data_IF_122993814001
#
_entry.id   IF_122993814001
#
_cell.length_a   1.000
_cell.length_b   1.000
_cell.length_c   1.000
_cell.angle_alpha   90.00
_cell.angle_beta   90.00
_cell.angle_gamma   90.00
#
_symmetry.space_group_name_H-M   'P 1'
#
loop_
_entity.id
_entity.type
_entity.pdbx_description
1 polymer ?
#
# COMPACT_ATOMS: atom_id res chain seq x y z
N UNK A 1 -60.25 8.96 7.14
CA UNK A 1 -58.95 9.04 8.17
C UNK A 1 -58.94 10.27 8.36
N UNK A 2 -58.87 11.06 9.65
CA UNK A 2 -58.64 12.60 9.81
C UNK A 2 -56.91 12.61 9.62
N UNK A 3 -56.34 13.45 9.15
CA UNK A 3 -55.32 14.04 8.95
C UNK A 3 -55.09 15.34 9.87
N UNK A 4 -55.58 15.56 10.70
CA UNK A 4 -55.97 16.80 11.71
C UNK A 4 -55.27 16.56 12.90
N UNK A 5 -54.43 15.98 13.20
CA UNK A 5 -54.03 15.64 15.04
C UNK A 5 -52.18 14.78 14.17
N UNK A 6 -51.58 15.58 13.55
CA UNK A 6 -50.14 15.23 13.51
C UNK A 6 -49.67 16.72 14.18
N UNK A 7 -49.05 16.07 15.39
CA UNK A 7 -48.45 16.73 15.93
C UNK A 7 -46.85 17.11 15.77
N UNK A 8 -46.88 18.39 14.70
CA UNK A 8 -45.54 18.92 14.31
C UNK A 8 -44.56 18.80 15.30
N UNK A 9 -44.33 19.76 16.29
CA UNK A 9 -44.04 19.76 17.57
C UNK A 9 -42.99 18.10 18.35
N UNK A 10 -43.96 17.71 18.27
CA UNK A 10 -43.22 16.04 18.91
C UNK A 10 -42.52 15.66 17.33
N UNK A 11 -43.14 15.56 16.09
CA UNK A 11 -42.00 14.54 15.11
C UNK A 11 -40.79 15.62 15.37
N UNK A 12 -40.63 17.24 14.93
CA UNK A 12 -39.53 17.78 15.19
C UNK A 12 -38.55 17.46 16.22
N UNK A 13 -39.53 17.34 17.32
CA UNK A 13 -38.97 16.31 18.79
C UNK A 13 -38.43 15.87 18.42
N UNK A 14 -38.76 14.42 17.93
CA UNK A 14 -38.22 13.33 17.80
C UNK A 14 -37.27 13.26 16.56
N UNK A 15 -36.75 14.44 15.75
CA UNK A 15 -36.24 14.48 14.28
C UNK A 15 -34.99 15.20 14.94
N UNK A 16 -35.22 16.12 15.58
CA UNK A 16 -33.86 17.04 16.52
C UNK A 16 -33.11 15.79 17.52
N UNK A 17 -33.93 15.13 18.41
CA UNK A 17 -33.39 14.09 19.49
C UNK A 17 -32.77 13.22 18.56
N UNK A 18 -33.06 12.76 17.38
CA UNK A 18 -32.33 11.31 16.25
C UNK A 18 -31.17 11.90 15.75
N UNK A 19 -31.41 13.41 15.21
CA UNK A 19 -30.09 14.37 14.86
C UNK A 19 -29.08 14.63 16.23
N UNK A 20 -29.41 14.69 17.59
CA UNK A 20 -28.37 14.85 18.70
C UNK A 20 -28.23 13.46 18.72
N UNK A 21 -27.47 11.97 18.10
CA UNK A 21 -27.45 10.97 18.29
C UNK A 21 -26.77 11.23 19.44
N UNK A 22 -26.75 10.33 20.29
CA UNK A 22 -25.56 10.06 21.64
C UNK A 22 -24.82 9.59 20.82
N UNK A 23 -23.55 10.06 20.86
CA UNK A 23 -22.68 9.38 20.72
C UNK A 23 -22.26 8.12 21.71
N UNK A 24 -21.92 6.63 20.93
CA UNK A 24 -21.67 5.87 21.56
C UNK A 24 -21.41 5.68 22.82
N UNK A 25 -21.53 5.58 24.26
CA UNK A 25 -21.31 5.48 25.50
C UNK A 25 -19.74 4.90 25.14
N UNK A 26 -18.44 5.56 25.59
CA UNK A 26 -17.39 4.73 26.07
C UNK A 26 -15.83 5.10 25.10
N UNK A 27 -15.37 6.37 24.24
CA UNK A 27 -14.29 6.66 24.54
C UNK A 27 -13.97 8.16 24.28
N UNK A 28 -13.86 8.68 25.59
CA UNK A 28 -13.41 9.99 26.22
C UNK A 28 -12.02 9.65 25.06
N UNK A 29 -11.55 10.48 24.36
CA UNK A 29 -10.39 11.03 23.68
C UNK A 29 -9.76 11.58 25.07
N UNK A 30 -8.02 10.82 24.98
CA UNK A 30 -7.32 11.03 26.51
C UNK A 30 -6.73 12.17 25.96
N UNK A 31 -6.22 12.82 26.99
CA UNK A 31 -5.93 14.23 26.79
C UNK A 31 -4.41 13.74 25.91
N UNK A 32 -3.57 12.93 26.47
CA UNK A 32 -2.37 12.33 25.96
C UNK A 32 -2.17 10.95 25.49
N UNK A 33 -1.42 11.17 23.99
CA UNK A 33 -1.62 9.87 23.89
C UNK A 33 0.07 9.20 23.07
N UNK A 34 0.37 7.83 22.69
CA UNK A 34 1.62 7.35 22.75
C UNK A 34 1.75 7.60 21.12
N UNK A 35 3.31 7.82 20.94
CA UNK A 35 3.81 7.24 19.05
C UNK A 35 5.06 6.60 19.33
N UNK A 36 5.37 6.06 18.85
CA UNK A 36 6.53 5.16 18.63
C UNK A 36 7.38 6.08 17.70
N UNK A 37 8.45 6.72 18.72
CA UNK A 37 9.47 7.67 17.63
C UNK A 37 10.95 6.62 17.57
N UNK A 38 11.48 6.66 16.46
CA UNK A 38 12.29 6.21 16.04
C UNK A 38 13.43 7.18 16.46
N UNK A 39 14.34 7.19 17.84
CA UNK A 39 15.19 8.17 18.21
C UNK A 39 16.76 7.87 17.35
N UNK A 40 16.68 6.63 16.96
CA UNK A 40 17.91 6.06 16.40
C UNK A 40 18.23 4.66 15.65
N UNK A 41 18.60 4.46 14.40
CA UNK A 41 18.69 3.18 13.84
C UNK A 41 18.52 2.16 14.76
N UNK A 42 17.74 1.31 14.32
CA UNK A 42 16.96 0.17 14.74
C UNK A 42 16.73 0.15 16.54
N UNK A 43 16.34 1.48 17.01
CA UNK A 43 15.44 1.65 17.78
C UNK A 43 14.07 2.80 17.96
N UNK A 44 12.91 1.85 18.36
CA UNK A 44 11.97 2.77 18.52
C UNK A 44 11.87 2.94 20.38
N UNK A 45 11.68 4.08 20.43
CA UNK A 45 11.23 4.60 22.05
C UNK A 45 9.41 4.55 21.61
N UNK A 46 8.39 4.29 22.76
CA UNK A 46 7.48 4.87 22.69
C UNK A 46 7.31 6.10 23.83
N UNK A 47 6.76 7.32 23.66
CA UNK A 47 6.89 8.52 23.83
C UNK A 47 5.38 9.04 24.28
N UNK A 48 5.06 9.71 25.08
CA UNK A 48 3.93 10.36 25.48
C UNK A 48 3.91 11.33 24.65
N UNK A 49 2.76 12.55 24.08
CA UNK A 49 2.70 13.53 24.14
C UNK A 49 1.02 14.04 23.89
N UNK A 50 1.02 15.55 24.36
CA UNK A 50 -0.22 16.16 24.30
C UNK A 50 -1.29 15.32 23.04
N UNK A 51 -2.34 15.36 22.96
CA UNK A 51 -3.02 15.09 21.77
C UNK A 51 -3.28 16.96 21.07
N UNK A 52 -3.14 17.16 19.83
CA UNK A 52 -3.10 18.81 19.61
C UNK A 52 -4.41 19.12 19.17
N UNK A 53 -4.90 20.39 19.11
CA UNK A 53 -6.31 20.93 19.27
C UNK A 53 -6.76 20.50 18.07
N UNK A 54 -8.02 20.50 17.60
CA UNK A 54 -8.31 20.09 16.13
C UNK A 54 -8.71 21.25 15.67
N UNK A 55 -8.15 22.13 14.65
CA UNK A 55 -8.64 22.74 13.72
C UNK A 55 -9.80 22.82 12.88
N UNK A 56 -10.48 23.89 12.12
CA UNK A 56 -11.53 23.69 11.26
C UNK A 56 -11.20 22.97 9.75
N UNK A 57 -10.01 22.53 9.65
CA UNK A 57 -9.86 21.83 8.39
C UNK A 57 -8.64 20.36 8.89
N UNK A 58 -8.77 20.19 10.05
CA UNK A 58 -8.14 19.12 10.78
C UNK A 58 -8.60 17.74 11.14
N UNK A 59 -8.17 16.66 11.42
CA UNK A 59 -9.02 15.64 11.75
C UNK A 59 -8.19 14.43 12.22
N UNK A 60 -8.49 14.37 13.92
CA UNK A 60 -8.27 13.52 14.65
C UNK A 60 -8.75 11.82 14.42
N UNK A 61 -7.84 11.37 13.61
CA UNK A 61 -7.73 9.65 13.67
C UNK A 61 -7.14 8.82 15.19
N UNK A 62 -7.97 7.80 15.44
CA UNK A 62 -7.53 6.85 16.67
C UNK A 62 -7.12 5.79 15.29
N UNK A 63 -5.55 5.18 15.38
CA UNK A 63 -5.18 4.20 14.77
C UNK A 63 -5.47 2.72 14.82
N UNK A 64 -6.50 2.31 14.35
CA UNK A 64 -6.43 0.63 14.53
C UNK A 64 -5.41 -0.06 13.40
N UNK A 65 -4.62 0.00 12.78
CA UNK A 65 -3.86 -0.57 12.31
C UNK A 65 -2.63 0.16 11.16
N UNK A 66 -1.56 -0.59 11.13
CA UNK A 66 -0.60 -0.33 9.73
C UNK A 66 0.11 -1.23 9.56
N UNK A 67 0.33 -1.11 8.16
CA UNK A 67 0.86 -2.25 7.65
C UNK A 67 2.97 -1.89 8.06
N UNK A 68 3.64 -2.74 8.27
CA UNK A 68 5.00 -2.69 8.02
C UNK A 68 5.55 -2.75 6.96
N UNK A 69 5.51 -1.38 5.87
CA UNK A 69 6.45 -1.69 4.34
C UNK A 69 7.85 -1.81 5.05
N UNK A 70 8.22 -2.32 3.53
CA UNK A 70 10.25 -2.35 3.21
C UNK A 70 10.72 -0.82 3.49
N UNK A 71 10.20 0.70 3.23
CA UNK A 71 10.38 1.67 3.60
C UNK A 71 10.67 1.50 5.46
N UNK A 72 9.78 1.58 5.69
CA UNK A 72 9.72 1.66 7.53
C UNK A 72 11.05 0.54 7.62
N UNK A 73 11.44 -0.32 7.28
CA UNK A 73 12.73 -1.32 7.52
C UNK A 73 14.08 -0.78 7.12
N UNK A 74 13.69 -0.15 6.58
CA UNK A 74 14.79 0.71 5.27
C UNK A 74 15.28 1.61 6.59
N UNK A 75 14.61 2.77 6.59
CA UNK A 75 14.80 3.58 7.70
C UNK A 75 15.09 3.36 8.82
N UNK A 76 14.58 2.44 9.65
CA UNK A 76 14.92 1.80 10.66
C UNK A 76 16.62 1.21 11.20
N UNK A 77 16.87 0.52 9.50
CA UNK A 77 18.12 0.01 9.89
C UNK A 77 19.15 0.90 9.26
N UNK A 78 18.96 2.06 8.74
CA UNK A 78 19.78 2.68 8.25
C UNK A 78 19.55 4.53 7.98
N UNK A 79 18.51 4.69 7.94
CA UNK A 79 17.97 5.76 7.94
C UNK A 79 18.42 7.10 6.85
N UNK A 80 17.88 6.30 5.20
CA UNK A 80 18.87 6.57 4.34
C UNK A 80 17.82 7.96 3.86
N UNK A 81 16.87 8.71 4.43
CA UNK A 81 16.01 9.38 4.10
C UNK A 81 16.78 10.75 5.25
N UNK A 82 17.13 10.58 6.42
CA UNK A 82 17.87 11.12 7.21
C UNK A 82 16.58 11.93 7.91
N UNK A 83 15.76 11.24 8.53
CA UNK A 83 14.57 11.67 9.31
C UNK A 83 14.45 11.05 10.64
N UNK A 84 15.38 10.82 11.26
CA UNK A 84 15.47 10.40 12.64
C UNK A 84 15.81 11.95 13.71
N UNK A 85 15.00 12.45 14.18
CA UNK A 85 14.34 11.78 15.25
C UNK A 85 12.65 11.63 14.27
N UNK A 86 11.54 10.28 14.47
CA UNK A 86 10.52 10.57 13.50
C UNK A 86 9.44 9.30 14.15
N UNK A 87 8.41 9.53 13.69
CA UNK A 87 7.00 8.42 13.47
C UNK A 87 6.74 8.20 12.21
N UNK A 88 7.57 6.82 12.06
CA UNK A 88 7.19 6.07 10.32
C UNK A 88 5.55 5.46 10.72
N UNK A 89 5.17 4.81 9.87
CA UNK A 89 4.06 4.17 9.56
C UNK A 89 3.60 4.75 8.67
N UNK A 90 3.15 4.56 7.16
CA UNK A 90 2.32 5.10 6.39
C UNK A 90 1.42 4.54 5.51
N UNK A 91 0.86 3.07 5.61
CA UNK A 91 0.21 2.03 5.13
C UNK A 91 -0.68 2.27 6.31
N UNK A 92 -1.26 2.99 7.00
CA UNK A 92 -2.17 3.06 8.08
C UNK A 92 -3.51 3.16 8.02
N UNK A 93 -4.95 2.69 8.87
CA UNK A 93 -6.08 3.23 8.80
C UNK A 93 -6.51 3.21 10.39
N UNK A 94 -7.52 4.02 10.59
CA UNK A 94 -8.25 4.44 11.63
C UNK A 94 -9.84 4.62 11.52
N UNK A 95 -9.89 5.41 13.37
CA UNK A 95 -11.16 5.67 13.17
C UNK A 95 -11.13 7.49 13.59
N UNK A 96 -11.93 8.75 12.29
CA UNK A 96 -12.56 9.36 13.26
C UNK A 96 -12.40 9.48 14.14
N UNK A 97 -12.02 9.89 15.01
CA UNK A 97 -12.70 10.79 16.35
C UNK A 97 -12.78 12.05 16.68
N UNK A 98 -12.37 13.05 16.04
CA UNK A 98 -11.99 14.39 15.94
C UNK A 98 -12.18 14.51 14.92
N UNK A 99 -13.25 16.08 13.96
CA UNK A 99 -13.02 16.56 12.62
C UNK A 99 -13.27 18.07 12.82
N UNK A 100 -12.92 18.47 12.04
CA UNK A 100 -12.70 20.39 12.19
C UNK A 100 -14.29 20.16 11.13
N UNK A 101 -15.16 21.92 11.84
CA UNK A 101 -16.39 22.10 10.73
C UNK A 101 -15.98 21.98 9.38
N UNK A 102 -15.06 22.21 8.62
CA UNK A 102 -15.37 22.41 7.15
C UNK A 102 -14.36 20.96 6.34
N UNK A 103 -14.32 19.77 7.47
CA UNK A 103 -14.26 18.51 6.58
C UNK A 103 -15.59 17.85 6.63
N UNK A 104 -16.10 17.87 5.52
CA UNK A 104 -17.50 17.72 4.96
C UNK A 104 -17.34 15.87 4.19
N UNK A 105 -16.64 15.83 3.05
CA UNK A 105 -16.09 14.77 2.37
C UNK A 105 -14.73 14.32 2.17
N UNK A 106 -14.59 13.29 1.91
CA UNK A 106 -13.30 12.86 1.83
C UNK A 106 -13.18 13.06 0.35
N UNK A 107 -11.78 12.51 -0.04
CA UNK A 107 -10.90 12.77 -1.58
C UNK A 107 -12.10 12.73 -2.82
N UNK A 108 -12.74 11.28 -2.26
CA UNK A 108 -13.65 10.56 -3.75
C UNK A 108 -14.97 11.87 -3.76
N UNK A 109 -15.18 12.52 -2.64
CA UNK A 109 -17.11 13.10 -2.52
C UNK A 109 -17.46 12.53 -1.59
N UNK A 110 -17.49 11.96 -0.94
CA UNK A 110 -18.28 10.47 -0.31
C UNK A 110 -18.16 11.51 1.36
N UNK A 111 -19.48 11.41 1.59
CA UNK A 111 -19.65 11.89 3.10
C UNK A 111 -18.77 11.81 4.25
N UNK A 112 -18.22 12.45 4.96
CA UNK A 112 -17.63 11.93 5.94
C UNK A 112 -18.11 11.90 7.86
N UNK A 113 -18.14 11.32 8.65
CA UNK A 113 -18.31 12.06 10.03
C UNK A 113 -17.70 11.32 11.40
N UNK A 114 -17.56 11.85 12.54
CA UNK A 114 -16.71 10.89 13.70
C UNK A 114 -17.57 9.44 13.53
N UNK A 115 -16.43 8.48 13.54
CA UNK A 115 -16.70 7.23 13.74
C UNK A 115 -16.64 6.44 12.01
N UNK A 116 -16.57 7.24 11.11
CA UNK A 116 -15.81 6.33 9.92
C UNK A 116 -14.28 6.12 10.28
N UNK A 117 -14.36 5.12 9.05
CA UNK A 117 -13.06 4.06 8.62
C UNK A 117 -12.42 5.17 7.76
N UNK A 118 -10.72 5.34 7.84
CA UNK A 118 -9.98 5.99 6.90
C UNK A 118 -9.09 5.55 6.62
N UNK A 119 -8.46 5.60 5.34
CA UNK A 119 -6.83 5.36 5.21
C UNK A 119 -6.50 7.13 4.62
N UNK A 120 -5.14 7.52 4.92
CA UNK A 120 -4.35 8.12 3.82
C UNK A 120 -4.16 7.93 2.70
N UNK A 121 -3.90 8.78 2.17
CA UNK A 121 -3.20 8.98 0.30
C UNK A 121 -1.76 9.55 1.07
N UNK A 122 -0.61 9.03 0.81
CA UNK A 122 0.65 9.30 0.57
C UNK A 122 1.19 11.10 -0.23
N UNK A 123 0.07 11.32 -1.08
CA UNK A 123 -0.05 12.45 -2.26
C UNK A 123 -0.71 13.82 -1.14
N UNK A 124 -0.32 14.55 -0.42
CA UNK A 124 -1.26 15.55 -0.04
C UNK A 124 -1.97 16.34 -0.55
N UNK A 125 -1.30 17.02 -2.02
CA UNK A 125 -2.10 17.82 -2.68
C UNK A 125 -2.51 17.55 -3.66
N UNK A 126 -4.20 17.85 -4.21
CA UNK A 126 -4.58 17.55 -5.29
C UNK A 126 -3.67 18.63 -6.39
N UNK A 127 -2.05 18.32 -7.26
CA UNK A 127 -1.70 19.53 -7.74
C UNK A 127 -2.63 19.20 -9.46
N UNK A 128 -3.06 20.24 -9.70
CA UNK A 128 -3.82 20.52 -11.02
C UNK A 128 -3.01 20.12 -12.32
N UNK A 129 -0.89 20.22 -11.74
CA UNK A 129 -0.26 19.61 -12.68
C UNK A 129 0.64 18.45 -12.54
N UNK A 130 -0.24 18.03 -12.01
CA UNK A 130 -0.03 16.35 -11.21
C UNK A 130 -0.78 15.76 -12.28
N UNK A 131 -0.42 15.23 -13.39
CA UNK A 131 -1.51 14.30 -13.87
C UNK A 131 -0.96 12.95 -14.11
N UNK A 132 -1.73 12.00 -14.57
CA UNK A 132 -1.68 10.26 -14.09
C UNK A 132 -0.41 9.92 -13.94
N UNK A 133 0.57 10.32 -14.97
CA UNK A 133 1.81 10.23 -15.68
C UNK A 133 3.25 10.80 -14.99
N UNK A 134 2.47 11.96 -14.68
CA UNK A 134 3.07 12.77 -13.84
C UNK A 134 3.55 13.08 -12.67
N UNK A 135 4.25 11.84 -11.88
CA UNK A 135 4.79 11.53 -10.73
C UNK A 135 5.76 12.34 -10.41
N UNK A 136 6.06 13.64 -11.67
CA UNK A 136 7.09 14.72 -11.20
C UNK A 136 6.78 15.50 -9.74
N UNK A 137 6.84 14.71 -8.81
CA UNK A 137 7.78 14.76 -7.72
C UNK A 137 8.55 15.85 -7.16
N UNK A 138 7.94 16.84 -6.96
CA UNK A 138 8.59 17.91 -6.10
C UNK A 138 7.66 16.96 -4.52
N UNK A 139 7.17 16.03 -4.78
CA UNK A 139 6.81 15.43 -3.31
C UNK A 139 6.18 13.73 -3.24
N UNK A 140 7.18 13.25 -4.17
CA UNK A 140 8.04 11.89 -4.15
C UNK A 140 9.06 11.85 -3.69
N UNK A 141 9.56 11.83 -2.85
CA UNK A 141 11.24 11.95 -2.00
C UNK A 141 10.86 12.11 -1.04
N UNK A 142 10.46 12.33 0.18
CA UNK A 142 10.73 12.61 1.54
C UNK A 142 9.92 13.70 2.29
N UNK A 143 9.33 14.64 1.44
CA UNK A 143 8.83 15.56 2.83
C UNK A 143 6.97 16.06 3.25
N UNK A 144 6.56 15.37 2.42
CA UNK A 144 4.96 15.43 2.72
C UNK A 144 4.43 14.10 2.41
N UNK A 145 4.83 13.30 3.20
CA UNK A 145 3.73 11.63 3.32
C UNK A 145 3.93 11.76 5.20
N UNK A 146 2.57 11.23 5.30
CA UNK A 146 2.77 10.65 6.78
C UNK A 146 3.07 9.63 7.67
N UNK A 147 3.82 9.77 8.47
CA UNK A 147 4.89 8.23 8.74
C UNK A 147 6.51 8.69 7.89
N UNK A 148 6.45 9.65 7.32
CA UNK A 148 8.10 10.31 6.40
C UNK A 148 8.18 11.57 7.00
N UNK A 149 7.44 12.11 7.34
CA UNK A 149 7.44 14.02 7.57
C UNK A 149 8.58 14.00 8.63
N UNK A 150 9.35 14.70 8.54
CA UNK A 150 10.35 15.56 9.45
C UNK A 150 9.28 15.32 10.95
N UNK A 151 10.48 15.56 11.90
CA UNK A 151 9.87 15.33 13.30
C UNK A 151 9.59 17.20 13.72
N UNK A 152 8.34 18.08 13.88
CA UNK A 152 8.03 18.95 14.26
C UNK A 152 7.25 19.24 15.65
N UNK A 153 6.62 20.70 15.61
CA UNK A 153 6.04 20.62 17.52
C UNK A 153 4.74 18.89 17.30
N UNK A 154 4.07 19.02 16.03
CA UNK A 154 3.14 18.00 15.85
C UNK A 154 3.69 16.28 16.09
N UNK A 155 3.81 15.65 16.91
CA UNK A 155 4.01 14.56 17.00
C UNK A 155 3.36 13.26 16.27
N UNK A 156 2.46 13.62 16.00
CA UNK A 156 1.27 12.53 15.89
C UNK A 156 1.33 12.72 14.02
N UNK A 157 2.47 12.23 13.45
CA UNK A 157 2.70 12.50 11.81
C UNK A 157 2.46 11.04 11.46
N UNK A 158 2.92 10.26 11.91
CA UNK A 158 2.93 8.82 11.47
C UNK A 158 1.89 7.83 11.56
N UNK A 159 1.70 6.72 11.56
CA UNK A 159 0.64 5.93 11.79
C UNK A 159 1.40 4.99 12.77
N UNK A 160 2.74 4.30 13.10
CA UNK A 160 2.42 3.70 13.92
C UNK A 160 2.75 4.70 15.82
N UNK A 161 1.60 4.91 15.92
CA UNK A 161 1.22 5.76 17.30
C UNK A 161 -0.52 5.37 17.30
N UNK A 162 -0.78 5.44 18.97
CA UNK A 162 -2.53 5.37 19.27
C UNK A 162 -3.04 6.27 18.29
N UNK A 163 -2.64 7.61 18.07
CA UNK A 163 -3.48 8.50 16.76
C UNK A 163 -2.44 9.01 16.05
N UNK A 164 -3.10 9.57 14.84
CA UNK A 164 -2.32 10.60 14.07
C UNK A 164 -3.43 11.39 13.43
N UNK A 165 -2.59 12.70 13.33
CA UNK A 165 -3.49 14.21 13.13
C UNK A 165 -3.35 14.44 11.77
N UNK A 166 -4.47 14.50 11.24
CA UNK A 166 -4.45 14.61 9.61
C UNK A 166 -4.56 16.50 9.64
N UNK A 167 -3.50 16.83 9.31
CA UNK A 167 -3.45 18.69 9.06
C UNK A 167 -4.05 19.26 7.93
N UNK A 168 -5.61 18.93 7.79
CA UNK A 168 -5.66 19.80 6.46
C UNK A 168 -5.54 21.03 6.18
N UNK A 169 -5.23 21.96 6.91
CA UNK A 169 -4.96 23.35 6.73
C UNK A 169 -3.61 23.89 6.43
N UNK A 170 -2.70 23.27 6.47
CA UNK A 170 -1.53 22.76 5.96
C UNK A 170 -1.13 21.96 5.24
N UNK A 171 -1.26 20.62 5.21
CA UNK A 171 -0.84 20.08 3.77
C UNK A 171 -2.00 19.33 2.76
N UNK A 172 -3.28 19.65 2.86
CA UNK A 172 -4.56 19.21 2.31
C UNK A 172 -4.82 17.59 3.38
N UNK A 173 -6.21 17.69 2.81
CA UNK A 173 -6.62 16.52 3.10
C UNK A 173 -6.70 15.47 2.62
N UNK A 174 -6.02 14.46 2.00
CA UNK A 174 -5.88 13.24 1.41
C UNK A 174 -6.54 12.54 1.75
N UNK A 175 -6.85 11.96 2.17
CA UNK A 175 -7.89 10.93 2.67
C UNK A 175 -9.14 10.00 1.99
N UNK A 176 -9.31 8.81 2.49
CA UNK A 176 -10.66 7.85 1.66
C UNK A 176 -11.63 7.23 2.52
N UNK A 177 -13.06 7.63 2.87
CA UNK A 177 -13.69 6.49 4.00
C UNK A 177 -13.71 5.41 3.59
N UNK A 178 -13.72 4.51 3.92
CA UNK A 178 -13.22 2.67 3.59
C UNK A 178 -13.92 2.18 4.81
N UNK A 179 -14.89 2.77 5.32
CA UNK A 179 -15.71 2.12 6.74
C UNK A 179 -16.55 0.63 5.98
N UNK A 180 -16.52 0.62 4.94
CA UNK A 180 -17.11 -0.93 3.78
C UNK A 180 -16.24 -1.85 4.35
N UNK A 181 -14.51 -1.34 4.80
CA UNK A 181 -13.60 -2.94 3.80
C UNK A 181 -12.98 -3.34 5.81
N UNK A 182 -13.00 -4.41 5.99
CA UNK A 182 -12.48 -4.62 7.16
C UNK A 182 -11.49 -4.72 7.29
N UNK A 183 -10.19 -4.19 8.92
CA UNK A 183 -9.33 -4.27 9.09
C UNK A 183 -8.05 -4.53 8.04
N UNK A 184 -7.90 -5.79 8.22
CA UNK A 184 -6.47 -6.63 7.24
C UNK A 184 -6.97 -5.73 5.66
N UNK A 185 -8.14 -5.74 5.02
CA UNK A 185 -8.35 -4.98 3.92
C UNK A 185 -8.04 -3.64 3.83
N UNK A 186 -8.68 -2.82 5.15
CA UNK A 186 -7.68 -1.59 5.22
C UNK A 186 -5.90 -1.37 4.90
N UNK A 187 -5.62 -2.55 6.02
CA UNK A 187 -4.09 -2.62 6.05
C UNK A 187 -3.56 -2.41 4.69
N UNK A 188 -4.63 -3.26 4.06
CA UNK A 188 -3.57 -3.83 2.42
C UNK A 188 -3.70 -2.39 1.07
N UNK A 189 -4.37 -1.55 1.63
CA UNK A 189 -5.07 -0.50 0.72
C UNK A 189 -3.41 0.18 0.20
N UNK A 190 -2.72 0.66 1.09
CA UNK A 190 -1.92 1.63 0.10
C UNK A 190 -0.82 0.43 -0.53
N UNK A 191 -0.18 -0.77 0.09
CA UNK A 191 0.18 -1.25 -1.35
C UNK A 191 -0.54 -2.06 -2.56
N UNK A 192 -1.59 -2.49 -2.27
CA UNK A 192 -2.22 -2.63 -3.37
C UNK A 192 -2.23 -1.27 -4.04
N UNK A 193 -2.46 -0.38 -3.93
CA UNK A 193 -1.87 0.85 -4.62
C UNK A 193 -0.98 1.25 -5.56
N UNK A 194 0.10 0.62 -4.68
CA UNK A 194 1.53 0.57 -5.56
C UNK A 194 1.43 -0.48 -6.62
N UNK A 195 0.47 -1.61 -6.52
CA UNK A 195 0.62 -2.72 -7.54
C UNK A 195 -0.66 -2.47 -8.53
N UNK A 196 -1.73 -1.54 -8.24
CA UNK A 196 -2.51 -1.03 -9.07
C UNK A 196 -1.86 -0.01 -10.55
N UNK A 197 -1.11 0.58 -9.83
CA UNK A 197 -0.62 1.82 -10.71
C UNK A 197 0.95 0.96 -11.22
N UNK A 198 1.41 0.20 -10.99
CA UNK A 198 2.24 -0.49 -11.62
C UNK A 198 2.04 -0.77 -12.91
N UNK A 199 0.16 -1.69 -12.79
CA UNK A 199 -0.53 -2.34 -14.04
C UNK A 199 -0.80 -1.46 -14.81
N UNK A 200 -1.01 -0.46 -14.36
CA UNK A 200 -2.17 0.75 -15.16
C UNK A 200 -0.98 1.35 -15.60
N UNK A 201 0.26 1.37 -15.12
CA UNK A 201 1.83 1.96 -16.26
C UNK A 201 2.03 0.77 -17.21
N UNK A 202 1.97 -0.53 -16.66
CA UNK A 202 2.14 -1.28 -17.77
C UNK A 202 1.25 -1.68 -18.76
N UNK A 203 -0.05 -1.39 -18.87
CA UNK A 203 -1.08 -1.51 -19.38
C UNK A 203 -0.30 -0.07 -20.77
N UNK A 204 -0.14 1.02 -20.45
CA UNK A 204 0.39 2.14 -21.70
C UNK A 204 1.02 1.10 -22.47
N UNK A 205 1.97 -0.01 -22.25
CA UNK A 205 2.79 -0.03 -23.71
C UNK A 205 2.28 -0.58 -24.44
N UNK A 206 0.39 -1.44 -24.41
CA UNK A 206 -0.26 -2.00 -25.05
C UNK A 206 -0.32 -3.31 -25.11
N UNK A 207 0.95 -3.85 -24.27
CA UNK A 207 1.67 -5.12 -24.53
C UNK A 207 0.56 -6.12 -23.77
N UNK A 208 0.70 -5.48 -21.96
CA UNK A 208 -0.30 -6.00 -21.12
C UNK A 208 -1.97 -6.43 -21.54
N UNK A 209 -1.84 -7.45 -22.06
CA UNK A 209 -3.39 -7.69 -22.40
C UNK A 209 -4.30 -9.18 -21.46
N UNK A 210 -5.75 -9.40 -21.04
CA UNK A 210 -6.39 -10.14 -20.44
C UNK A 210 -5.23 -12.06 -20.99
N UNK A 211 -4.92 -12.22 -22.44
CA UNK A 211 -4.42 -13.43 -22.47
C UNK A 211 -3.22 -13.54 -22.80
N UNK A 212 -2.10 -12.39 -22.49
CA UNK A 212 -0.60 -12.13 -21.75
C UNK A 212 0.04 -13.41 -21.15
N UNK A 213 1.12 -13.56 -21.62
CA UNK A 213 1.91 -14.79 -20.67
C UNK A 213 2.69 -13.59 -19.72
N UNK A 214 2.55 -13.45 -18.36
CA UNK A 214 3.03 -12.51 -17.44
C UNK A 214 4.01 -13.57 -16.58
N UNK A 215 5.18 -13.04 -16.61
CA UNK A 215 5.69 -13.40 -15.09
C UNK A 215 5.88 -12.35 -14.39
N UNK A 216 6.08 -12.71 -13.06
CA UNK A 216 6.15 -12.48 -11.59
C UNK A 216 7.41 -12.33 -11.29
N UNK A 217 8.35 -11.81 -11.00
CA UNK A 217 9.72 -12.16 -10.71
C UNK A 217 9.57 -11.29 -8.68
N UNK A 218 9.97 -12.65 -8.11
CA UNK A 218 9.82 -12.22 -6.72
C UNK A 218 8.54 -12.59 -5.96
N UNK A 219 8.25 -13.07 -5.11
CA UNK A 219 7.00 -13.81 -4.69
C UNK A 219 6.98 -12.82 -2.64
N UNK A 220 7.46 -11.82 -2.81
CA UNK A 220 7.45 -11.15 -1.53
C UNK A 220 5.56 -11.02 -1.65
N UNK A 221 5.38 -9.71 -0.28
CA UNK A 221 4.06 -8.98 -0.46
C UNK A 221 3.53 -8.16 -1.85
N UNK A 222 4.62 -7.59 -2.32
CA UNK A 222 4.61 -6.76 -3.71
C UNK A 222 4.34 -7.46 -4.35
N UNK A 223 4.93 -8.89 -5.18
CA UNK A 223 4.50 -9.71 -6.25
C UNK A 223 3.69 -10.47 -6.22
N UNK A 224 3.00 -10.97 -4.59
CA UNK A 224 1.72 -11.31 -4.91
C UNK A 224 0.42 -10.93 -4.24
N UNK A 225 0.71 -9.72 -4.08
CA UNK A 225 -0.42 -8.24 -4.54
C UNK A 225 -0.54 -8.68 -6.27
N UNK A 226 0.54 -8.39 -7.24
CA UNK A 226 0.38 -8.14 -8.48
C UNK A 226 0.00 -9.57 -8.92
N UNK A 227 0.68 -10.34 -8.66
CA UNK A 227 -0.11 -11.85 -8.94
C UNK A 227 -2.02 -11.74 -8.86
N UNK A 228 -2.11 -11.26 -7.67
CA UNK A 228 -3.92 -10.92 -7.75
C UNK A 228 -4.49 -9.92 -8.14
N UNK A 229 -3.67 -8.62 -8.32
CA UNK A 229 -4.02 -8.10 -9.45
C UNK A 229 -4.64 -8.08 -10.92
N UNK A 230 -3.34 -8.76 -11.49
CA UNK A 230 -3.56 -9.53 -12.47
C UNK A 230 -4.73 -10.35 -12.50
N UNK A 231 -4.53 -11.34 -11.88
CA UNK A 231 -5.74 -12.46 -11.90
C UNK A 231 -6.66 -11.55 -12.17
N UNK A 232 -7.28 -10.99 -10.87
CA UNK A 232 -8.38 -9.69 -10.84
C UNK A 232 -8.88 -9.45 -12.49
N UNK A 233 -7.74 -9.22 -12.83
CA UNK A 233 -8.31 -8.51 -14.26
C UNK A 233 -8.09 -9.51 -15.46
N UNK A 234 -8.08 -10.36 -14.95
CA UNK A 234 -8.77 -12.29 -16.40
C UNK A 234 -7.07 -12.75 -16.95
N UNK A 235 -5.59 -12.07 -15.98
CA UNK A 235 -5.02 -12.69 -17.04
C UNK A 235 -4.93 -13.76 -16.37
N UNK A 236 -4.50 -14.97 -17.89
CA UNK A 236 -4.92 -16.43 -16.96
C UNK A 236 -3.67 -16.88 -17.15
N UNK A 237 -2.14 -16.74 -18.05
CA UNK A 237 -0.87 -17.31 -17.61
C UNK A 237 -0.58 -16.60 -16.73
N UNK A 238 -0.25 -16.85 -15.65
CA UNK A 238 0.65 -16.15 -14.65
C UNK A 238 2.18 -17.43 -14.18
N UNK A 239 3.01 -16.94 -14.40
CA UNK A 239 4.04 -17.58 -14.10
C UNK A 239 4.71 -16.60 -12.55
N UNK A 240 5.03 -17.11 -11.67
CA UNK A 240 5.41 -16.85 -10.59
C UNK A 240 6.80 -17.18 -10.32
N UNK A 241 7.66 -16.75 -10.09
CA UNK A 241 9.40 -17.10 -10.10
C UNK A 241 9.88 -16.66 -8.64
N UNK A 242 10.57 -17.29 -7.87
CA UNK A 242 10.75 -17.24 -6.44
C UNK A 242 11.86 -18.42 -6.11
N UNK A 243 12.56 -18.01 -5.22
CA UNK A 243 13.17 -19.67 -4.13
C UNK A 243 13.07 -19.73 -3.19
N UNK A 244 11.66 -19.35 -2.68
CA UNK A 244 11.03 -20.30 -1.70
C UNK A 244 9.64 -20.53 -1.70
N UNK A 245 9.88 -21.90 -1.44
CA UNK A 245 8.46 -22.79 -1.94
C UNK A 245 7.27 -22.49 -1.14
N UNK A 246 7.23 -22.10 0.21
CA UNK A 246 5.67 -21.34 0.79
C UNK A 246 5.66 -20.18 -0.15
N UNK A 247 6.33 -19.27 -0.11
CA UNK A 247 5.77 -18.16 -1.40
C UNK A 247 5.23 -18.92 -2.52
N UNK A 248 5.72 -19.50 -3.38
CA UNK A 248 5.41 -20.06 -4.52
C UNK A 248 4.21 -20.75 -4.39
N UNK A 249 3.86 -21.81 -3.19
CA UNK A 249 2.61 -22.29 -3.10
C UNK A 249 1.47 -21.20 -2.85
N UNK A 250 1.59 -20.35 -1.87
CA UNK A 250 0.89 -18.86 -1.60
C UNK A 250 0.39 -18.20 -3.31
N UNK A 251 1.71 -18.07 -3.85
CA UNK A 251 1.41 -17.48 -5.06
C UNK A 251 0.56 -18.53 -6.29
N UNK A 252 0.41 -19.80 -6.31
CA UNK A 252 -0.90 -19.97 -6.99
C UNK A 252 -1.92 -19.75 -6.45
N UNK A 253 -2.32 -19.68 -4.67
CA UNK A 253 -3.57 -19.40 -4.02
C UNK A 253 -3.85 -18.00 -4.46
N UNK A 254 -2.62 -17.48 -4.43
CA UNK A 254 -3.33 -15.77 -5.44
C UNK A 254 -3.27 -15.57 -6.95
N UNK A 255 -3.54 -16.72 -7.43
CA UNK A 255 -3.70 -16.80 -8.68
C UNK A 255 -3.02 -17.31 -9.78
N UNK A 256 -1.37 -17.27 -9.31
CA UNK A 256 -0.28 -17.85 -10.65
C UNK A 256 -1.04 -19.48 -10.82
N UNK A 257 -1.03 -19.31 -12.18
CA UNK A 257 -1.09 -20.76 -13.16
C UNK A 257 0.05 -21.71 -12.93
N UNK A 258 1.65 -20.91 -13.29
CA UNK A 258 2.55 -21.70 -12.94
C UNK A 258 3.68 -21.11 -11.96
N UNK A 259 4.27 -21.64 -11.38
CA UNK A 259 5.48 -21.78 -10.61
C UNK A 259 6.69 -21.91 -11.20
N UNK A 260 8.04 -21.12 -10.84
CA UNK A 260 9.31 -21.84 -10.99
C UNK A 260 10.18 -21.04 -9.55
N UNK A 261 10.70 -22.07 -8.94
CA UNK A 261 11.74 -22.34 -7.91
C UNK A 261 13.21 -21.94 -8.75
N UNK A 262 13.51 -20.73 -8.61
CA UNK A 262 15.04 -20.32 -8.97
C UNK A 262 16.53 -21.19 -8.87
N UNK A 263 15.95 -22.13 -7.47
CA UNK A 263 17.20 -22.52 -6.69
C UNK A 263 17.33 -23.66 -7.13
N UNK A 264 16.06 -24.59 -8.46
CA UNK A 264 16.43 -25.80 -8.62
C UNK A 264 17.33 -25.56 -10.19
N UNK A 265 17.79 -24.67 -10.12
CA UNK A 265 18.23 -24.47 -11.34
C UNK A 265 19.83 -24.02 -11.50
N UNK A 266 20.63 -24.37 -12.50
CA UNK A 266 21.93 -23.83 -12.28
C UNK A 266 22.06 -22.72 -13.60
N UNK A 267 22.37 -21.45 -13.48
CA UNK A 267 22.84 -20.35 -14.50
C UNK A 267 20.96 -20.42 -15.06
N UNK A 268 21.60 -19.06 -15.74
CA UNK A 268 20.19 -18.10 -16.37
C UNK A 268 19.78 -18.90 -17.02
N UNK A 269 20.91 -20.23 -18.46
CA UNK A 269 19.77 -21.03 -19.25
C UNK A 269 18.89 -21.97 -18.88
N UNK A 270 19.31 -22.56 -17.91
CA UNK A 270 18.75 -23.42 -17.49
C UNK A 270 17.48 -23.08 -16.62
N UNK A 271 17.15 -21.56 -16.44
CA UNK A 271 15.97 -21.31 -15.46
C UNK A 271 15.71 -20.58 -16.67
N UNK A 272 15.63 -19.89 -17.36
CA UNK A 272 15.09 -19.07 -18.82
C UNK A 272 14.18 -20.38 -19.48
N UNK A 273 14.73 -21.61 -19.72
CA UNK A 273 14.14 -22.84 -20.33
C UNK A 273 12.91 -23.41 -19.10
N UNK A 274 13.58 -23.28 -17.79
CA UNK A 274 12.06 -23.52 -16.77
C UNK A 274 11.20 -22.61 -17.35
N UNK A 275 11.11 -21.44 -16.84
CA UNK A 275 10.66 -20.22 -16.80
C UNK A 275 9.60 -20.42 -18.48
N UNK A 276 10.06 -20.66 -19.64
CA UNK A 276 9.88 -20.86 -20.94
C UNK A 276 8.66 -22.24 -21.27
N UNK A 277 9.12 -23.21 -20.62
CA UNK A 277 8.49 -24.30 -19.97
C UNK A 277 7.24 -24.21 -19.23
N UNK A 278 7.33 -23.72 -18.14
CA UNK A 278 6.01 -23.15 -17.12
C UNK A 278 4.83 -22.34 -18.09
N UNK A 279 5.21 -21.75 -18.80
CA UNK A 279 4.60 -21.06 -20.29
C UNK A 279 4.24 -21.25 -21.32
N UNK A 280 3.84 -22.75 -21.63
CA UNK A 280 3.99 -23.72 -22.54
C UNK A 280 4.65 -23.59 -23.32
N UNK A 281 6.36 -23.67 -23.19
CA UNK A 281 7.28 -23.44 -24.66
C UNK A 281 7.28 -21.89 -25.13
N UNK A 282 6.68 -20.93 -24.76
CA UNK A 282 7.14 -19.90 -24.91
C UNK A 282 7.61 -18.76 -23.56
N UNK A 283 7.94 -17.40 -24.27
CA UNK A 283 8.72 -16.60 -23.45
C UNK A 283 7.68 -15.83 -22.43
N UNK A 284 7.65 -15.32 -22.07
CA UNK A 284 6.75 -14.09 -21.64
C UNK A 284 6.54 -12.92 -22.48
N UNK A 285 5.17 -12.35 -22.44
CA UNK A 285 4.48 -11.23 -23.21
C UNK A 285 5.06 -10.25 -22.35
N UNK A 286 4.86 -10.16 -20.94
CA UNK A 286 5.39 -9.07 -19.83
C UNK A 286 5.97 -9.76 -18.53
N UNK A 287 6.51 -8.82 -17.88
CA UNK A 287 7.16 -9.50 -16.64
C UNK A 287 7.22 -7.89 -15.74
N UNK A 288 7.10 -8.61 -14.52
CA UNK A 288 6.71 -7.38 -13.57
C UNK A 288 8.22 -8.33 -12.76
N UNK A 289 9.24 -6.93 -12.31
CA UNK A 289 10.27 -6.89 -11.56
C UNK A 289 9.79 -6.43 -10.26
N UNK A 290 9.38 -7.53 -9.01
CA UNK A 290 9.04 -6.98 -8.00
C UNK A 290 10.17 -7.11 -6.37
N UNK A 291 11.38 -7.79 -7.23
CA UNK A 291 12.46 -7.55 -6.00
C UNK A 291 13.46 -6.48 -6.00
N UNK A 292 14.14 -6.11 -4.78
CA UNK A 292 15.06 -5.15 -4.77
C UNK A 292 16.79 -5.92 -5.22
N UNK A 293 16.75 -6.70 -5.82
CA UNK A 293 17.89 -7.48 -6.21
C UNK A 293 18.83 -7.26 -7.81
N UNK A 294 19.62 -6.56 -7.78
CA UNK A 294 20.28 -6.22 -9.27
C UNK A 294 20.06 -7.41 -10.33
N UNK A 295 20.96 -8.49 -9.54
CA UNK A 295 21.34 -9.83 -10.55
C UNK A 295 19.53 -10.50 -11.12
N UNK A 296 18.46 -10.52 -9.98
CA UNK A 296 17.14 -10.41 -10.39
C UNK A 296 16.56 -9.13 -12.09
N UNK A 297 16.92 -8.30 -11.87
CA UNK A 297 16.85 -7.56 -13.23
C UNK A 297 17.46 -7.80 -13.74
N UNK A 298 19.19 -8.11 -13.55
CA UNK A 298 19.72 -8.51 -14.75
C UNK A 298 19.08 -10.14 -15.42
N UNK A 299 18.66 -10.88 -14.52
CA UNK A 299 18.38 -12.03 -15.14
C UNK A 299 16.54 -11.35 -16.02
N UNK A 300 15.73 -10.92 -15.85
CA UNK A 300 14.33 -10.95 -15.78
C UNK A 300 14.41 -10.84 -17.75
N UNK A 301 15.84 -10.09 -18.34
CA UNK A 301 15.23 -9.60 -19.60
C UNK A 301 15.08 -11.25 -20.54
N UNK A 302 15.66 -12.16 -20.11
CA UNK A 302 15.64 -13.36 -20.36
C UNK A 302 14.63 -14.61 -20.39
N UNK A 303 13.66 -13.77 -19.53
CA UNK A 303 11.91 -14.35 -19.18
C UNK A 303 11.20 -13.88 -20.65
N UNK A 304 11.88 -12.60 -21.29
CA UNK A 304 10.66 -11.74 -22.40
C UNK A 304 11.26 -12.25 -23.93
N UNK A 305 10.25 -12.25 -24.68
CA UNK A 305 10.22 -12.21 -25.75
C UNK A 305 10.63 -11.08 -26.77
N UNK A 306 10.80 -11.10 -27.55
CA UNK A 306 11.14 -9.99 -28.56
C UNK A 306 9.65 -8.67 -28.38
N UNK A 307 9.72 -8.00 -28.58
CA UNK A 307 8.73 -7.06 -28.72
C UNK A 307 7.48 -7.19 -27.32
N UNK A 308 8.39 -7.86 -26.28
CA UNK A 308 7.81 -7.61 -24.83
C UNK A 308 8.00 -6.34 -24.06
N UNK A 309 7.55 -7.00 -22.84
CA UNK A 309 7.76 -5.82 -22.09
C UNK A 309 7.84 -6.04 -20.94
N UNK A 310 8.70 -5.09 -20.31
CA UNK A 310 9.35 -5.23 -18.47
C UNK A 310 8.52 -3.82 -17.73
N UNK A 311 7.73 -4.67 -16.72
CA UNK A 311 7.36 -3.24 -15.54
C UNK A 311 8.38 -3.29 -14.82
N UNK A 312 9.29 -2.59 -13.81
CA UNK A 312 10.32 -2.15 -13.16
C UNK A 312 9.89 -1.20 -11.59
N UNK A 313 9.45 -2.41 -10.65
CA UNK A 313 8.92 -1.77 -9.38
C UNK A 313 9.50 -2.10 -8.21
N UNK A 314 10.41 -3.09 -8.36
CA UNK A 314 11.48 -3.59 -7.05
C UNK A 314 12.32 -2.89 -6.42
N UNK A 315 12.71 -1.74 -7.12
CA UNK A 315 13.48 -0.45 -6.21
C UNK A 315 13.14 0.37 -6.09
N UNK A 316 12.55 0.14 -5.19
CA UNK A 316 12.19 1.71 -4.33
C UNK A 316 13.45 2.01 -3.22
N UNK A 317 14.27 1.74 -3.22
CA UNK A 317 15.60 2.09 -2.43
C UNK A 317 16.44 2.33 -3.50
N UNK A 318 17.98 2.83 -3.71
CA UNK A 318 19.07 2.35 -4.21
C UNK A 318 19.61 1.12 -3.71
N UNK A 319 19.12 -0.42 -4.29
CA UNK A 319 19.73 -1.49 -4.21
C UNK A 319 21.16 -2.03 -5.06
N UNK A 320 22.10 -0.87 -5.36
CA UNK A 320 23.06 -1.09 -6.34
C UNK A 320 22.80 -1.09 -7.73
N UNK A 321 23.79 -1.41 -8.43
CA UNK A 321 23.80 -1.38 -9.80
C UNK A 321 23.41 -3.07 -10.28
N UNK A 322 22.51 -3.31 -11.52
CA UNK A 322 22.55 -4.24 -12.25
C UNK A 322 22.86 -4.08 -13.60
N UNK A 323 23.90 -5.09 -14.22
CA UNK A 323 24.33 -5.25 -15.33
C UNK A 323 23.47 -5.65 -16.33
N UNK A 324 22.93 -4.94 -17.87
CA UNK A 324 22.43 -5.31 -18.81
C UNK A 324 23.05 -5.41 -20.02
N UNK A 325 22.96 -6.04 -21.23
CA UNK A 325 23.87 -6.11 -22.57
C UNK A 325 22.35 -5.24 -22.83
N UNK A 326 22.72 -3.87 -23.80
CA UNK A 326 22.16 -2.90 -24.15
C UNK A 326 21.59 -3.22 -25.32
N UNK A 327 22.18 -4.22 -26.40
CA UNK A 327 22.20 -4.83 -27.92
C UNK A 327 21.47 -6.01 -27.53
N UNK A 328 21.34 -6.76 -26.31
CA UNK A 328 20.87 -8.41 -26.44
C UNK A 328 19.46 -8.30 -25.57
N UNK A 329 19.42 -7.11 -24.40
CA UNK A 329 18.62 -7.19 -23.54
C UNK A 329 17.23 -6.06 -23.67
N UNK A 330 17.43 -5.32 -24.45
CA UNK A 330 16.70 -4.31 -24.68
C UNK A 330 16.71 -4.22 -26.65
N UNK A 331 18.29 -3.50 -26.87
CA UNK A 331 17.66 -3.26 -28.73
C UNK A 331 17.31 -3.91 -29.59
N UNK A 332 17.96 -5.37 -29.28
CA UNK A 332 17.54 -6.24 -30.53
C UNK A 332 16.52 -6.97 -30.02
N UNK A 333 16.18 -7.05 -28.96
CA UNK A 333 14.16 -7.34 -28.57
C UNK A 333 13.12 -6.59 -28.76
N UNK A 334 13.38 -5.18 -28.65
CA UNK A 334 12.37 -4.11 -29.05
C UNK A 334 12.02 -4.21 -27.57
N UNK A 335 12.46 -4.30 -26.20
CA UNK A 335 12.07 -4.47 -25.24
C UNK A 335 11.32 -2.81 -24.56
N UNK A 336 10.28 -3.04 -24.52
CA UNK A 336 9.32 -1.86 -23.17
C UNK A 336 9.44 -2.14 -22.26
N UNK A 337 10.52 -0.94 -21.72
CA UNK A 337 10.13 -0.56 -20.51
C UNK A 337 10.03 0.05 -19.44
N UNK A 338 9.42 -0.20 -18.60
CA UNK A 338 8.52 0.56 -18.28
C UNK A 338 9.09 1.02 -16.27
N UNK A 339 9.25 2.31 -15.71
CA UNK A 339 9.42 2.09 -14.26
C UNK A 339 8.43 2.65 -13.94
N UNK A 340 7.61 2.22 -12.34
CA UNK A 340 7.00 2.32 -11.67
C UNK A 340 7.05 2.89 -10.16
N UNK A 341 6.85 2.98 -9.69
CA UNK A 341 7.11 4.37 -8.65
C UNK A 341 6.03 4.56 -7.75
N UNK A 342 5.65 4.45 -6.32
CA UNK A 342 4.60 4.64 -5.81
C UNK A 342 3.24 4.39 -6.28
N UNK A 343 2.34 5.53 -6.02
CA UNK A 343 1.34 5.47 -7.39
C UNK A 343 0.57 6.96 -6.86
N UNK A 344 -0.75 6.91 -7.87
CA UNK A 344 -1.34 8.18 -8.02
C UNK A 344 -2.73 8.32 -7.53
N UNK A 345 -2.76 9.28 -6.64
CA UNK A 345 -4.28 9.68 -6.22
C UNK A 345 -5.29 8.68 -6.98
N UNK A 346 -5.70 8.62 -7.97
CA UNK A 346 -6.80 7.99 -8.75
C UNK A 346 -6.69 6.52 -8.81
N UNK A 347 -5.32 5.91 -8.42
CA UNK A 347 -5.04 3.89 -8.35
C UNK A 347 -6.36 3.83 -7.14
N UNK A 348 -6.37 4.89 -6.55
CA UNK A 348 -7.38 4.50 -4.89
C UNK A 348 -8.57 3.73 -5.66
N UNK A 349 -9.21 4.41 -6.20
CA UNK A 349 -10.39 4.23 -6.65
C UNK A 349 -10.31 2.65 -7.32
N UNK A 350 -9.74 2.38 -8.36
CA UNK A 350 -9.21 1.15 -9.08
C UNK A 350 -8.56 0.55 -7.79
N UNK A 351 -7.88 0.85 -6.53
CA UNK A 351 -7.77 0.17 -5.60
C UNK A 351 -9.14 -0.54 -4.78
N UNK A 352 -9.67 -0.15 -4.62
CA UNK A 352 -11.07 -0.41 -3.68
C UNK A 352 -11.74 -1.20 -4.21
N UNK A 353 -12.31 -1.51 -5.93
CA UNK A 353 -12.98 -2.31 -6.86
C UNK A 353 -11.98 -3.34 -7.26
N UNK A 354 -11.00 -3.34 -6.99
CA UNK A 354 -9.66 -4.89 -7.01
C UNK A 354 -10.32 -5.56 -5.61
N UNK A 355 -9.85 -4.62 -4.54
CA UNK A 355 -9.66 -5.06 -3.29
C UNK A 355 -11.27 -6.19 -2.61
N UNK A 356 -12.63 -5.23 -3.32
CA UNK A 356 -13.58 -6.15 -3.62
C UNK A 356 -14.17 -7.24 -4.07
N UNK A 357 -13.83 -7.27 -5.17
CA UNK A 357 -13.04 -8.05 -6.52
C UNK A 357 -12.67 -9.21 -5.75
N UNK A 358 -11.29 -9.20 -5.81
CA UNK A 358 -10.65 -9.93 -4.85
C UNK A 358 -10.99 -10.97 -3.48
N UNK A 359 -12.06 -10.09 -2.72
CA UNK A 359 -12.71 -10.58 -1.60
C UNK A 359 -14.09 -11.42 -2.36
N UNK A 360 -14.66 -11.23 -3.64
CA UNK A 360 -15.42 -11.92 -3.93
C UNK A 360 -15.50 -13.24 -4.96
N UNK A 361 -13.96 -13.16 -5.37
CA UNK A 361 -13.87 -14.51 -5.98
C UNK A 361 -13.10 -14.94 -4.90
N UNK A 362 -12.76 -14.89 -3.75
CA UNK A 362 -12.20 -15.83 -2.36
C UNK A 362 -10.65 -15.95 -2.91
N UNK A 363 -9.73 -14.77 -3.09
CA UNK A 363 -8.24 -14.37 -3.04
C UNK A 363 -8.13 -13.96 -1.71
N UNK A 364 -7.16 -15.34 -0.81
CA UNK A 364 -6.56 -14.75 0.37
C UNK A 364 -5.46 -13.82 0.31
N UNK A 365 -6.48 -12.51 0.27
CA UNK A 365 -6.15 -11.21 0.69
C UNK A 365 -4.95 -11.25 1.83
N UNK A 366 -6.25 -11.30 3.23
CA UNK A 366 -5.68 -11.13 4.69
C UNK A 366 -4.62 -11.91 5.20
N UNK A 367 -4.40 -12.98 4.33
CA UNK A 367 -3.67 -14.15 4.98
C UNK A 367 -2.09 -14.06 4.45
N UNK A 368 -1.73 -12.45 3.92
CA UNK A 368 -0.60 -11.58 3.61
C UNK A 368 -0.14 -10.74 5.11
N UNK A 369 -1.12 -10.95 5.86
CA UNK A 369 -0.82 -10.22 7.07
C UNK A 369 -0.63 -11.74 7.78
N UNK A 370 0.85 -11.66 7.90
CA UNK A 370 1.09 -13.28 8.72
C UNK A 370 1.61 -12.76 10.14
N UNK A 371 1.84 -11.07 10.44
CA UNK A 371 2.22 -11.50 11.88
C UNK A 371 1.66 -9.99 12.26
N UNK A 372 0.96 -9.76 13.31
CA UNK A 372 0.61 -8.49 13.88
C UNK A 372 0.90 -8.70 15.34
N UNK A 373 1.14 -7.13 15.56
CA UNK A 373 1.99 -6.58 16.71
C UNK A 373 1.30 -6.05 17.36
N UNK A 374 1.09 -5.50 18.55
CA UNK A 374 0.83 -4.34 19.37
C UNK A 374 1.81 -3.68 19.15
N UNK A 375 1.75 -1.94 19.11
CA UNK A 375 2.57 -0.76 19.39
C UNK A 375 3.65 -0.74 19.77
N UNK A 376 3.46 -1.40 21.32
CA UNK A 376 4.59 -1.67 22.07
C UNK A 376 5.48 -2.78 21.52
N UNK A 377 5.48 -3.45 21.00
CA UNK A 377 6.34 -4.36 20.42
C UNK A 377 6.88 -4.23 18.85
N UNK A 378 6.75 -2.93 18.33
CA UNK A 378 6.92 -2.34 17.28
C UNK A 378 8.30 -2.72 17.03
N UNK A 379 9.90 -2.30 17.89
CA UNK A 379 11.33 -2.98 17.41
C UNK A 379 11.06 -4.55 16.58
N UNK A 380 10.19 -5.10 17.64
CA UNK A 380 9.96 -6.81 16.96
C UNK A 380 9.44 -7.06 16.25
N UNK A 381 8.70 -5.84 15.59
CA UNK A 381 7.94 -6.11 14.36
C UNK A 381 8.91 -5.84 13.23
N UNK A 382 9.89 -4.53 13.15
CA UNK A 382 11.01 -3.82 12.25
C UNK A 382 11.94 -5.31 11.89
N UNK A 383 12.26 -6.32 13.41
CA UNK A 383 13.04 -7.08 13.11
C UNK A 383 12.73 -8.31 12.19
N UNK A 384 11.06 -8.30 12.61
CA UNK A 384 10.60 -9.50 11.97
C UNK A 384 10.42 -9.57 10.24
N UNK A 385 10.34 -7.95 10.26
CA UNK A 385 10.12 -7.66 8.66
C UNK A 385 11.67 -7.98 8.07
N UNK A 386 12.37 -7.33 9.06
CA UNK A 386 14.06 -8.09 7.92
C UNK A 386 14.56 -8.99 8.27
N UNK A 387 14.21 -10.04 9.18
CA UNK A 387 14.59 -11.23 9.06
C UNK A 387 13.53 -11.83 7.76
N UNK A 388 12.96 -11.37 7.13
CA UNK A 388 12.01 -12.30 6.26
C UNK A 388 11.62 -13.43 6.52
N UNK A 389 11.29 -13.27 7.68
CA UNK A 389 10.65 -14.42 7.86
C UNK A 389 8.97 -14.60 7.77
N UNK A 390 8.18 -13.50 7.83
CA UNK A 390 6.80 -13.29 7.23
C UNK A 390 6.69 -12.59 5.95
N UNK A 391 5.28 -12.35 5.47
CA UNK A 391 5.26 -11.55 4.42
C UNK A 391 4.55 -10.32 4.63
N UNK A 392 3.43 -9.94 5.15
CA UNK A 392 3.65 -8.80 5.41
C UNK A 392 2.77 -8.73 6.85
N UNK A 393 4.15 -7.49 7.45
CA UNK A 393 3.62 -7.46 8.97
C UNK A 393 2.95 -6.37 9.52
N UNK A 394 1.77 -6.07 10.03
CA UNK A 394 1.18 -5.03 10.91
C UNK A 394 1.30 -4.61 12.53
N UNK A 395 1.20 -3.58 12.85
CA UNK A 395 1.12 -2.68 14.04
C UNK A 395 -0.48 -2.91 14.00
N UNK A 396 -1.29 -3.48 15.04
CA UNK A 396 -2.51 -3.68 15.35
C UNK A 396 -2.84 -2.88 16.34
N UNK A 397 -3.61 -1.66 16.84
CA UNK A 397 -3.58 -0.83 18.47
C UNK A 397 -5.06 -1.66 18.86
N UNK A 398 -5.52 -1.93 19.96
CA UNK A 398 -6.20 -2.47 20.85
C UNK A 398 -7.50 -1.50 21.10
#
# INVERSE_FOLDING_TARGET
MDMNNVNIEEIVKQVLSGMTGNAPAGNTIPKKARVAMMTEKKHFELQEYDLPEVGDDDILVKVEGCGVCGTDAHEYKNDPFGLIPVVLGHEGTGEIVKMGKNVKVDTAGKPVKVGDKIVTCMIFKDDPEITMFDLNKKNVGGADVYGLLPDDDVKFNGWFADYIFIRGGKFGSTFFNVSDLDLDSRILIEPCAVLVHAVERAKTTGILKFNSRVVVQGCGPIGLICIAVLHTMGVHNICAVDGNEKRLEFAKRMGANTTVNFMNFKGIEALTEAVKEAQGGHLADFAFQCTGNPHAHSNIYKFIRNGGGLCELGFFINGGDATINPHFDLCSKEINLVGSWVYNLRDYATTFDFLKRAKAIGLPMSELITHKFPLEEINEALETNLAMTGLKIAIVNK
#
